data_IF_365687295853
#
_entry.id   IF_365687295853
#
_cell.length_a   1.000
_cell.length_b   1.000
_cell.length_c   1.000
_cell.angle_alpha   90.00
_cell.angle_beta   90.00
_cell.angle_gamma   90.00
#
_symmetry.space_group_name_H-M   'P 1'
#
loop_
_entity.id
_entity.type
_entity.pdbx_description
1 polymer ?
#
# COMPACT_ATOMS: atom_id res chain seq x y z
N UNK A 1 4.84 19.79 -2.76
CA UNK A 1 3.63 20.36 -3.40
C UNK A 1 2.59 19.97 -2.84
N UNK A 2 1.64 20.93 -2.30
CA UNK A 2 0.45 20.15 -2.03
C UNK A 2 -0.68 21.02 -2.36
N UNK A 3 -1.74 20.07 -2.51
CA UNK A 3 -2.84 20.76 -3.45
C UNK A 3 -3.64 21.94 -2.23
N UNK A 4 -4.16 22.85 -2.81
CA UNK A 4 -4.96 23.27 -2.23
C UNK A 4 -6.84 24.10 -3.02
N UNK A 5 -7.49 24.34 -2.86
CA UNK A 5 -8.93 24.58 -3.21
C UNK A 5 -9.36 25.92 -3.04
N UNK A 6 -9.03 26.53 -4.25
CA UNK A 6 -9.59 28.41 -4.37
C UNK A 6 -11.06 28.04 -5.25
N UNK A 7 -11.84 28.58 -4.91
CA UNK A 7 -13.05 28.97 -6.16
C UNK A 7 -13.27 27.83 -6.93
N UNK A 8 -13.35 26.34 -6.22
CA UNK A 8 -13.93 25.15 -6.41
C UNK A 8 -12.64 24.74 -7.71
N UNK A 9 -11.61 25.13 -7.68
CA UNK A 9 -11.30 25.15 -8.46
C UNK A 9 -9.45 24.92 -7.78
N UNK A 10 -8.39 23.54 -7.49
CA UNK A 10 -7.48 23.06 -7.45
C UNK A 10 -6.28 23.68 -7.64
N UNK A 11 -5.51 24.12 -6.75
CA UNK A 11 -4.21 24.68 -7.05
C UNK A 11 -2.99 23.68 -6.51
N UNK A 12 -1.84 24.37 -6.63
CA UNK A 12 -0.98 23.38 -5.89
C UNK A 12 0.30 24.57 -5.43
N UNK A 13 0.29 24.58 -4.19
CA UNK A 13 1.79 25.35 -3.76
C UNK A 13 2.51 24.60 -3.11
N UNK A 14 4.19 25.14 -3.39
CA UNK A 14 5.52 24.65 -2.39
C UNK A 14 5.03 24.51 -1.00
N UNK A 15 4.96 23.27 -0.66
CA UNK A 15 5.38 23.22 1.26
C UNK A 15 6.78 23.47 1.93
N UNK A 16 6.56 24.70 2.58
CA UNK A 16 8.17 25.50 3.00
C UNK A 16 9.38 24.87 2.88
N UNK A 17 8.90 23.57 3.22
CA UNK A 17 10.01 22.18 3.74
C UNK A 17 9.46 21.23 4.31
N UNK A 18 10.17 20.01 3.62
CA UNK A 18 10.01 18.90 4.10
C UNK A 18 11.25 17.54 4.69
N UNK A 19 11.41 17.17 5.30
CA UNK A 19 12.08 16.21 6.09
C UNK A 19 11.91 14.50 5.65
N UNK A 20 12.79 13.54 4.91
CA UNK A 20 12.45 12.65 4.42
C UNK A 20 13.65 11.79 4.36
N UNK A 21 13.61 10.84 4.98
CA UNK A 21 14.37 9.88 5.81
C UNK A 21 13.96 8.57 5.98
N UNK A 22 15.05 7.00 5.36
CA UNK A 22 14.45 6.01 5.77
C UNK A 22 14.96 5.16 5.56
N UNK A 23 14.74 3.55 5.50
CA UNK A 23 15.91 2.34 5.49
C UNK A 23 14.80 1.31 4.31
N UNK A 24 15.57 1.12 3.65
CA UNK A 24 14.87 0.08 2.34
C UNK A 24 15.65 -1.19 2.83
N UNK A 25 15.14 -2.12 2.80
CA UNK A 25 15.67 -3.57 2.90
C UNK A 25 15.38 -4.94 1.93
N UNK A 26 16.04 -5.13 1.60
CA UNK A 26 15.18 -6.92 0.56
C UNK A 26 16.29 -8.08 0.81
N UNK A 27 15.37 -9.07 1.16
CA UNK A 27 16.06 -10.25 1.33
C UNK A 27 15.61 -11.19 0.08
N UNK A 28 15.99 -12.15 -0.29
CA UNK A 28 15.73 -12.89 -0.65
C UNK A 28 16.87 -14.09 -0.57
N UNK A 29 15.79 -14.96 -0.08
CA UNK A 29 16.45 -16.65 0.64
C UNK A 29 16.17 -18.30 0.19
N UNK A 30 17.34 -18.52 -0.37
CA UNK A 30 16.55 -20.00 -0.97
C UNK A 30 16.63 -21.17 0.10
N UNK A 31 15.72 -20.88 0.93
CA UNK A 31 15.39 -21.97 1.81
C UNK A 31 15.79 -23.58 1.87
N UNK A 32 15.19 -23.95 0.26
CA UNK A 32 15.53 -25.41 0.03
C UNK A 32 16.09 -25.34 -1.44
N UNK A 33 16.11 -26.15 -2.14
CA UNK A 33 16.40 -26.25 -3.28
C UNK A 33 14.83 -25.77 -4.12
N UNK A 34 13.69 -26.12 -3.60
CA UNK A 34 12.09 -26.10 -3.72
C UNK A 34 11.62 -24.44 -3.46
N UNK A 35 12.02 -23.95 -2.44
CA UNK A 35 11.15 -23.03 -1.43
C UNK A 35 12.39 -21.78 -1.71
N UNK A 36 11.60 -20.50 -1.94
CA UNK A 36 12.40 -19.54 -2.25
C UNK A 36 11.35 -18.64 -0.97
N UNK A 37 11.97 -17.81 -0.36
CA UNK A 37 11.45 -17.16 0.86
C UNK A 37 12.09 -15.51 0.31
N UNK A 38 11.29 -14.06 0.20
CA UNK A 38 11.29 -12.68 -0.19
C UNK A 38 10.95 -11.84 1.06
N UNK A 39 11.35 -11.14 1.44
CA UNK A 39 11.21 -10.41 2.48
C UNK A 39 11.89 -9.29 1.39
N UNK A 40 10.68 -7.88 1.78
CA UNK A 40 11.56 -6.57 1.36
C UNK A 40 10.43 -5.65 2.75
N UNK A 41 11.43 -5.03 3.64
CA UNK A 41 10.77 -3.83 4.04
C UNK A 41 11.19 -2.62 3.88
N UNK A 42 10.40 -1.32 4.01
CA UNK A 42 10.40 -0.24 3.75
C UNK A 42 10.12 0.34 4.99
N UNK A 43 11.00 1.12 5.66
CA UNK A 43 10.64 2.45 6.88
C UNK A 43 10.87 3.77 6.60
N UNK A 44 9.81 4.63 6.63
CA UNK A 44 10.28 6.13 6.19
C UNK A 44 9.10 6.72 6.98
N UNK A 45 10.51 7.83 7.10
CA UNK A 45 10.04 9.32 7.77
C UNK A 45 9.42 10.41 7.17
N UNK A 46 8.37 10.98 6.57
CA UNK A 46 7.79 11.73 6.14
C UNK A 46 7.23 12.78 6.82
N UNK A 47 7.90 14.28 6.75
CA UNK A 47 7.39 15.16 8.08
C UNK A 47 7.46 16.77 7.21
N UNK A 48 6.57 17.23 7.66
CA UNK A 48 6.51 18.90 7.08
C UNK A 48 7.84 19.52 8.38
N UNK A 49 8.32 19.87 8.10
CA UNK A 49 9.90 20.41 8.85
C UNK A 49 9.22 21.72 8.83
N UNK A 50 8.90 22.55 8.32
CA UNK A 50 8.14 23.96 8.23
C UNK A 50 6.96 24.38 7.43
N UNK A 51 5.62 24.28 7.61
CA UNK A 51 4.85 24.62 6.75
C UNK A 51 3.60 24.82 7.98
N UNK A 52 3.39 26.39 7.16
CA UNK A 52 1.83 27.02 7.67
C UNK A 52 0.64 26.84 6.59
N UNK A 53 -0.47 25.68 7.19
CA UNK A 53 -1.45 25.38 6.30
C UNK A 53 -2.35 26.77 6.21
N UNK A 54 -2.36 27.30 5.01
CA UNK A 54 -2.69 29.02 4.75
C UNK A 54 -4.64 28.53 5.07
N UNK A 55 -4.77 27.04 4.29
CA UNK A 55 -6.31 26.63 4.21
C UNK A 55 -7.11 26.54 5.39
N UNK A 56 -6.17 26.08 6.53
CA UNK A 56 -6.78 25.15 7.60
C UNK A 56 -6.69 26.46 8.75
N UNK A 57 -5.80 27.80 8.30
CA UNK A 57 -4.64 28.73 9.26
C UNK A 57 -3.88 27.89 10.40
N UNK A 58 -3.73 27.08 10.37
CA UNK A 58 -2.76 26.36 11.21
C UNK A 58 -0.75 25.80 11.12
N UNK A 59 -0.46 26.21 11.98
CA UNK A 59 0.92 25.57 11.72
C UNK A 59 0.94 24.00 11.66
N UNK A 60 1.45 22.98 10.85
CA UNK A 60 1.50 21.86 10.03
C UNK A 60 2.74 21.43 10.65
N UNK A 61 4.07 22.26 11.09
CA UNK A 61 5.06 21.76 11.17
C UNK A 61 5.35 20.52 11.84
N UNK A 62 6.46 19.72 11.96
CA UNK A 62 6.66 18.44 12.79
C UNK A 62 5.41 17.50 12.05
N UNK A 63 4.35 17.72 11.62
CA UNK A 63 3.64 16.40 11.27
C UNK A 63 3.81 15.59 9.90
N UNK A 64 3.25 14.52 10.51
CA UNK A 64 3.64 13.73 8.92
C UNK A 64 2.83 14.14 7.69
N UNK A 65 3.53 13.91 6.08
CA UNK A 65 3.22 13.94 5.27
C UNK A 65 1.49 12.90 4.69
N UNK A 66 0.76 13.25 4.73
CA UNK A 66 -0.52 12.39 4.34
C UNK A 66 -0.47 11.66 3.54
N UNK A 67 -1.19 10.32 3.45
CA UNK A 67 -1.09 9.49 2.51
C UNK A 67 0.09 8.72 2.41
N UNK A 68 1.03 8.76 3.38
CA UNK A 68 2.46 8.07 3.26
C UNK A 68 2.81 7.31 4.25
N UNK A 69 2.61 5.96 4.02
CA UNK A 69 2.48 4.86 5.41
C UNK A 69 4.33 4.57 6.11
N UNK A 70 4.69 4.81 7.20
CA UNK A 70 5.89 4.52 7.76
C UNK A 70 6.50 3.38 7.46
N UNK A 71 5.52 2.02 7.42
CA UNK A 71 6.39 0.89 6.88
C UNK A 71 5.37 0.32 6.00
N UNK A 72 6.20 0.08 4.91
CA UNK A 72 5.50 -1.09 4.63
C UNK A 72 6.59 -2.82 3.80
N UNK A 73 6.01 -3.81 4.37
CA UNK A 73 6.20 -4.71 4.39
C UNK A 73 5.62 -5.43 3.13
N UNK A 74 6.56 -6.38 2.30
CA UNK A 74 6.03 -7.30 1.74
C UNK A 74 6.99 -8.80 1.78
N UNK A 75 6.08 -9.92 2.10
CA UNK A 75 6.39 -11.11 2.45
C UNK A 75 6.31 -12.02 1.23
N UNK A 76 7.31 -12.84 0.85
CA UNK A 76 6.18 -14.07 -0.12
C UNK A 76 7.24 -15.24 -0.02
N UNK A 77 6.42 -16.35 0.16
CA UNK A 77 6.89 -17.96 0.28
C UNK A 77 6.18 -18.61 -1.64
N UNK A 78 7.48 -18.77 -2.19
CA UNK A 78 6.97 -19.41 -3.11
C UNK A 78 7.86 -21.31 -2.97
N UNK A 79 6.93 -22.51 -3.08
CA UNK A 79 7.50 -23.67 -3.57
C UNK A 79 7.05 -24.07 -4.58
N UNK A 80 8.21 -24.61 -5.42
CA UNK A 80 8.07 -24.58 -6.51
C UNK A 80 8.94 -26.12 -6.78
N UNK A 81 8.38 -27.51 -6.61
CA UNK A 81 8.89 -28.98 -6.65
C UNK A 81 8.94 -29.13 -8.22
N UNK A 82 10.24 -30.37 -8.44
CA UNK A 82 10.93 -30.29 -9.66
C UNK A 82 9.52 -30.61 -10.72
N UNK A 83 8.32 -31.00 -10.21
CA UNK A 83 7.37 -31.64 -11.01
C UNK A 83 6.28 -31.03 -11.83
N UNK A 84 6.58 -29.58 -11.53
CA UNK A 84 6.11 -28.72 -12.68
C UNK A 84 5.00 -28.06 -11.29
N UNK A 85 3.93 -28.32 -10.52
CA UNK A 85 3.45 -27.58 -9.33
C UNK A 85 4.24 -26.52 -8.85
N UNK A 86 3.24 -25.40 -8.51
CA UNK A 86 4.17 -24.21 -7.82
C UNK A 86 2.65 -24.17 -6.52
N UNK A 87 3.49 -23.24 -5.72
CA UNK A 87 2.26 -22.65 -4.97
C UNK A 87 3.31 -21.80 -4.23
N UNK A 88 2.43 -20.46 -4.35
CA UNK A 88 3.17 -19.14 -3.99
C UNK A 88 1.80 -18.55 -3.00
N UNK A 89 2.40 -17.94 -1.59
CA UNK A 89 1.94 -17.08 -0.53
C UNK A 89 2.66 -15.77 -0.37
N UNK A 90 1.54 -14.56 -0.66
CA UNK A 90 2.53 -12.97 -0.47
C UNK A 90 1.24 -12.62 0.97
N UNK A 91 2.87 -11.84 1.50
CA UNK A 91 1.70 -10.86 2.41
C UNK A 91 2.09 -9.59 2.16
N UNK A 92 1.25 -8.38 1.82
CA UNK A 92 1.27 -7.09 2.26
C UNK A 92 1.10 -6.88 3.16
N UNK A 93 1.83 -5.47 3.96
CA UNK A 93 1.17 -5.07 4.63
C UNK A 93 1.78 -3.55 4.62
N UNK A 94 0.56 -2.57 5.15
CA UNK A 94 1.13 -0.95 5.19
C UNK A 94 0.53 -0.64 6.51
N UNK A 95 1.39 0.36 7.14
CA UNK A 95 0.93 0.82 8.60
C UNK A 95 -0.10 2.21 8.32
N UNK A 96 -0.62 2.51 9.43
CA UNK A 96 -1.59 3.78 9.26
C UNK A 96 -0.75 4.84 8.45
N UNK A 97 -2.11 5.63 7.97
CA UNK A 97 -1.69 6.50 7.67
C UNK A 97 -2.36 8.15 7.83
N UNK A 98 -2.35 9.04 7.64
CA UNK A 98 -3.24 10.50 7.68
C UNK A 98 -3.62 11.10 6.50
N UNK A 99 -5.00 11.03 6.33
CA UNK A 99 -6.00 11.44 5.37
C UNK A 99 -5.58 13.27 4.89
N UNK A 100 -4.73 14.31 6.08
CA UNK A 100 -4.81 15.58 6.18
C UNK A 100 -3.72 16.12 6.59
N UNK A 101 -3.18 17.28 6.29
CA UNK A 101 -1.68 17.75 6.33
C UNK A 101 -1.64 18.14 8.23
N UNK A 102 -3.19 18.62 8.53
CA UNK A 102 -3.62 18.65 10.45
C UNK A 102 -3.37 17.22 11.01
N UNK A 103 -3.39 15.86 10.55
CA UNK A 103 -3.30 14.39 11.30
C UNK A 103 -4.20 14.34 12.26
N UNK A 104 -5.15 14.88 11.96
CA UNK A 104 -6.20 14.22 12.77
C UNK A 104 -7.15 13.00 12.33
N UNK A 105 -7.36 13.14 11.16
CA UNK A 105 -7.99 11.84 10.39
C UNK A 105 -6.96 10.37 9.98
N UNK A 106 -6.92 9.57 10.85
CA UNK A 106 -5.85 8.23 10.77
C UNK A 106 -6.96 6.70 9.91
N UNK A 107 -6.21 6.43 9.39
CA UNK A 107 -6.58 5.64 8.44
C UNK A 107 -5.33 4.33 8.78
N UNK A 108 -6.44 3.08 9.87
CA UNK A 108 -5.41 2.16 9.96
C UNK A 108 -5.04 1.34 9.15
N UNK A 109 -3.44 0.52 9.66
CA UNK A 109 -2.84 -0.25 8.99
C UNK A 109 -3.59 -1.45 8.55
N UNK A 110 -3.04 -1.70 7.36
CA UNK A 110 -3.98 -3.48 6.98
C UNK A 110 -2.81 -4.54 6.70
N UNK A 111 -3.14 -5.70 6.76
CA UNK A 111 -2.21 -6.84 5.81
C UNK A 111 -3.32 -7.46 4.98
N UNK A 112 -2.70 -7.88 3.68
CA UNK A 112 -3.26 -8.69 2.69
C UNK A 112 -2.61 -9.63 2.41
N UNK A 113 -3.17 -11.15 2.24
CA UNK A 113 -2.96 -12.24 2.22
C UNK A 113 -3.57 -12.78 0.79
N UNK A 114 -2.30 -12.84 -0.16
CA UNK A 114 -2.65 -13.59 -1.50
C UNK A 114 -2.19 -15.17 -1.48
N UNK A 115 -2.76 -15.58 -2.76
CA UNK A 115 -2.80 -16.99 -2.42
C UNK A 115 -2.35 -17.11 -4.04
N UNK A 116 -1.93 -18.15 -4.76
CA UNK A 116 -1.71 -18.47 -5.96
C UNK A 116 -0.82 -20.18 -6.16
N UNK A 117 -1.44 -20.99 -6.86
CA UNK A 117 -1.36 -22.24 -7.51
C UNK A 117 -1.11 -22.76 -8.82
N UNK A 118 -0.33 -23.84 -9.00
CA UNK A 118 -0.93 -23.79 -10.41
C UNK A 118 0.47 -25.30 -10.92
N UNK A 119 0.17 -25.27 -12.05
CA UNK A 119 0.54 -26.67 -12.40
C UNK A 119 1.51 -25.85 -14.01
N UNK A 120 3.05 -26.10 -13.90
CA UNK A 120 3.44 -25.49 -15.46
C UNK A 120 3.83 -27.34 -16.23
N UNK A 121 3.80 -27.29 -17.12
CA UNK A 121 4.18 -28.72 -18.45
C UNK A 121 4.86 -27.90 -19.48
N UNK A 122 6.03 -28.90 -19.88
CA UNK A 122 6.97 -28.48 -20.60
C UNK A 122 7.15 -29.63 -22.30
N UNK A 123 6.75 -28.79 -23.36
CA UNK A 123 6.33 -29.99 -24.64
C UNK A 123 7.07 -29.58 -25.06
N UNK A 124 8.49 -30.45 -25.85
CA UNK A 124 9.46 -29.65 -26.60
C UNK A 124 9.56 -28.50 -26.38
N UNK A 125 9.08 -27.21 -27.32
CA UNK A 125 9.17 -26.06 -27.22
C UNK A 125 7.88 -25.25 -26.85
N UNK A 126 6.77 -25.99 -26.45
CA UNK A 126 5.75 -25.16 -25.53
C UNK A 126 6.29 -25.14 -24.13
N UNK A 127 5.11 -23.96 -23.80
CA UNK A 127 4.80 -24.41 -22.49
C UNK A 127 3.42 -23.96 -22.04
N UNK A 128 2.47 -24.98 -20.95
CA UNK A 128 1.25 -24.82 -20.76
C UNK A 128 1.65 -24.69 -19.24
N UNK A 129 0.89 -23.16 -18.20
CA UNK A 129 0.73 -23.06 -17.35
C UNK A 129 -0.84 -22.95 -17.25
N UNK A 130 -1.23 -23.64 -16.06
CA UNK A 130 -2.73 -23.62 -15.62
C UNK A 130 -2.63 -23.08 -13.97
N UNK A 131 -3.05 -22.11 -13.87
CA UNK A 131 -3.39 -21.63 -12.25
C UNK A 131 -4.59 -21.03 -12.17
N UNK A 132 -4.27 -20.70 -10.65
CA UNK A 132 -5.84 -20.42 -9.85
C UNK A 132 -5.05 -20.03 -8.63
N UNK A 133 -6.10 -18.52 -8.24
CA UNK A 133 -5.80 -17.90 -6.87
C UNK A 133 -6.75 -17.33 -6.32
N UNK A 134 -6.11 -16.69 -5.63
CA UNK A 134 -6.89 -15.77 -4.43
C UNK A 134 -6.61 -14.73 -3.97
N UNK A 135 -7.00 -13.72 -4.05
CA UNK A 135 -6.52 -12.18 -3.57
C UNK A 135 -7.36 -11.89 -2.50
N UNK A 136 -6.76 -11.18 -1.19
CA UNK A 136 -7.13 -10.90 -0.48
C UNK A 136 -7.93 -12.17 0.19
N UNK A 137 -7.67 -13.58 0.89
CA UNK A 137 -7.47 -14.65 1.09
C UNK A 137 -8.30 -14.57 1.99
N UNK A 138 -8.35 -13.28 3.24
CA UNK A 138 -8.98 -12.90 4.71
C UNK A 138 -9.94 -11.76 4.39
N UNK A 139 -10.39 -11.97 3.44
CA UNK A 139 -11.37 -10.44 3.01
C UNK A 139 -11.52 -9.44 3.70
N UNK A 140 -10.35 -8.80 4.05
CA UNK A 140 -9.79 -7.98 4.42
C UNK A 140 -10.00 -6.46 4.11
N UNK A 141 -11.43 -5.58 4.91
CA UNK A 141 -11.42 -4.31 4.25
C UNK A 141 -10.80 -3.62 3.89
N UNK A 142 -9.87 -2.81 3.95
CA UNK A 142 -8.92 -1.81 3.39
C UNK A 142 -9.19 -0.85 2.55
N UNK A 143 -8.28 0.58 2.35
CA UNK A 143 -8.93 1.68 1.48
C UNK A 143 -7.76 1.20 0.50
N UNK A 144 -8.01 1.48 -0.51
CA UNK A 144 -6.87 0.97 -1.98
C UNK A 144 -6.46 2.35 -2.57
N UNK A 145 -7.27 3.86 -1.96
CA UNK A 145 -7.00 4.84 -2.44
C UNK A 145 -7.21 5.54 -1.07
N UNK A 146 -6.69 6.69 -1.10
CA UNK A 146 -6.82 7.97 0.09
C UNK A 146 -6.54 9.32 -1.07
N UNK A 147 -7.77 10.10 -0.99
CA UNK A 147 -8.04 11.79 -1.58
C UNK A 147 -7.40 12.56 -0.50
N UNK A 148 -6.09 12.93 -0.56
CA UNK A 148 -5.47 13.59 0.87
C UNK A 148 -6.00 15.02 0.88
N UNK A 149 -6.06 15.52 1.85
CA UNK A 149 -6.50 16.89 2.08
C UNK A 149 -8.16 17.25 1.31
N UNK A 150 -8.59 16.21 1.35
CA UNK A 150 -10.32 16.34 0.78
C UNK A 150 -11.20 16.78 1.78
N UNK A 151 -11.66 18.08 1.89
CA UNK A 151 -12.49 18.72 2.83
C UNK A 151 -13.94 18.13 1.65
N UNK A 152 -14.85 17.90 2.74
CA UNK A 152 -16.29 17.88 2.26
C UNK A 152 -16.75 18.94 4.01
N UNK A 153 -18.16 19.30 3.08
CA UNK A 153 -18.81 20.42 4.43
C UNK A 153 -19.46 19.17 4.56
N UNK A 154 -18.97 17.93 5.26
CA UNK A 154 -19.88 17.27 6.36
C UNK A 154 -19.65 17.56 7.78
N UNK A 155 -20.45 17.55 8.45
CA UNK A 155 -19.98 18.11 9.77
C UNK A 155 -19.49 17.22 10.67
N UNK A 156 -19.51 15.85 10.65
CA UNK A 156 -18.47 15.01 10.84
C UNK A 156 -16.63 14.79 10.51
N UNK A 157 -15.55 14.94 11.51
CA UNK A 157 -14.42 15.19 10.67
C UNK A 157 -14.27 13.67 9.81
N UNK A 158 -14.57 12.41 10.73
CA UNK A 158 -14.17 11.17 10.13
C UNK A 158 -15.14 10.90 8.90
N UNK A 159 -16.39 11.65 8.54
CA UNK A 159 -16.83 11.38 7.26
C UNK A 159 -16.39 12.60 6.15
N UNK A 160 -15.43 13.23 6.49
CA UNK A 160 -14.82 14.42 5.39
C UNK A 160 -13.93 13.83 4.38
N UNK A 161 -13.46 12.33 4.74
CA UNK A 161 -12.58 11.73 3.68
C UNK A 161 -13.10 10.97 2.59
N UNK A 162 -12.50 11.38 2.02
CA UNK A 162 -12.82 10.43 0.34
C UNK A 162 -11.84 9.20 0.50
N UNK A 163 -12.46 7.81 0.75
CA UNK A 163 -11.84 6.60 0.67
C UNK A 163 -12.30 5.92 -0.44
N UNK A 164 -11.27 5.29 -0.93
CA UNK A 164 -12.08 4.13 -2.10
C UNK A 164 -11.21 2.92 -1.66
N UNK A 165 -12.71 2.16 -1.26
CA UNK A 165 -12.60 1.02 -0.70
C UNK A 165 -11.94 -0.24 -1.97
N UNK A 166 -10.92 -1.09 -1.35
CA UNK A 166 -10.26 -2.15 -1.98
C UNK A 166 -11.11 -3.35 -2.20
N UNK A 167 -11.18 -3.97 -3.63
CA UNK A 167 -11.36 -5.17 -3.81
C UNK A 167 -11.81 -6.10 -2.72
N UNK A 168 -12.57 -6.64 -2.45
CA UNK A 168 -12.83 -8.14 -0.94
C UNK A 168 -12.46 -9.00 -1.53
N UNK A 169 -11.83 -10.51 -0.96
CA UNK A 169 -11.80 -11.29 -1.37
C UNK A 169 -11.85 -12.19 -3.31
N UNK A 170 -11.15 -12.43 -4.01
CA UNK A 170 -10.98 -12.17 -5.32
C UNK A 170 -10.39 -13.41 -6.09
N UNK A 171 -11.22 -14.64 -6.44
CA UNK A 171 -10.71 -15.52 -7.26
C UNK A 171 -10.70 -15.27 -8.75
N UNK A 172 -9.41 -15.94 -9.31
CA UNK A 172 -9.06 -16.00 -10.74
C UNK A 172 -8.52 -17.49 -10.70
N UNK A 173 -8.47 -17.53 -12.46
CA UNK A 173 -7.95 -18.58 -12.75
C UNK A 173 -7.23 -18.07 -14.43
N UNK A 174 -6.55 -18.53 -15.30
CA UNK A 174 -6.13 -18.63 -16.22
C UNK A 174 -5.24 -19.57 -16.63
N UNK A 175 -4.63 -19.72 -17.98
CA UNK A 175 -4.17 -20.54 -18.52
C UNK A 175 -2.77 -19.50 -19.96
#
# INVERSE_FOLDING_TARGET
ITPYELGGRTYYENAARTRREGIELSLEHFTTETLTTTVAWTWAQYRFDRFFDEQQGVDVSDNHMPGLPQHIVFAEAAWRPQNGFFVIGDVRFASEVYAENTNQTRIGSHAVVNARFGKRWHFNHQELELHAGINNLFDRDYYSNIRINANSDRPDPADRGYFETAPGRTLYAGV
#
